data_IF_294975422847
#
_entry.id   IF_294975422847
#
_cell.length_a   1.000
_cell.length_b   1.000
_cell.length_c   1.000
_cell.angle_alpha   90.00
_cell.angle_beta   90.00
_cell.angle_gamma   90.00
#
_symmetry.space_group_name_H-M   'P 1'
#
loop_
_entity.id
_entity.type
_entity.pdbx_description
1 polymer ?
#
# COMPACT_ATOMS: atom_id res chain seq x y z
N UNK A 1 3.41 -25.99 0.10
CA UNK A 1 4.53 -26.38 -0.98
C UNK A 1 3.61 -26.23 -2.58
N UNK A 2 3.71 -25.11 -2.74
CA UNK A 2 3.10 -25.18 -4.44
C UNK A 2 4.11 -24.03 -4.95
N UNK A 3 3.92 -23.53 -6.22
CA UNK A 3 4.65 -23.12 -7.48
C UNK A 3 3.91 -22.17 -8.19
N UNK A 4 2.51 -22.12 -8.05
CA UNK A 4 1.55 -21.55 -9.18
C UNK A 4 0.40 -21.29 -8.22
N UNK A 5 -0.40 -20.25 -8.96
CA UNK A 5 -1.90 -20.05 -8.10
C UNK A 5 -2.97 -21.24 -7.97
N UNK A 6 -2.65 -22.43 -8.88
CA UNK A 6 -3.64 -23.01 -8.68
C UNK A 6 -3.43 -24.19 -7.87
N UNK A 7 -1.96 -24.26 -7.57
CA UNK A 7 -1.50 -25.78 -6.21
C UNK A 7 -1.49 -24.50 -4.96
N UNK A 8 -1.82 -22.90 -4.78
CA UNK A 8 -1.94 -22.77 -3.35
C UNK A 8 -3.73 -22.14 -3.40
N UNK A 9 -4.15 -22.40 -4.50
CA UNK A 9 -5.76 -22.45 -4.07
C UNK A 9 -6.25 -24.41 -3.52
N UNK A 10 -5.36 -25.51 -3.79
CA UNK A 10 -5.29 -26.57 -3.69
C UNK A 10 -4.89 -26.84 -2.20
N UNK A 11 -3.37 -25.96 -1.89
CA UNK A 11 -3.16 -25.95 -0.33
C UNK A 11 -4.37 -25.42 0.76
N UNK A 12 -5.00 -23.86 -0.11
CA UNK A 12 -5.44 -23.63 0.99
C UNK A 12 -7.31 -24.70 1.34
N UNK A 13 -7.52 -25.26 -0.19
CA UNK A 13 -8.98 -25.66 0.02
C UNK A 13 -8.71 -27.03 0.73
N UNK A 14 -7.55 -27.36 1.00
CA UNK A 14 -7.14 -28.53 1.90
C UNK A 14 -7.50 -28.48 3.21
N UNK A 15 -7.29 -27.56 3.97
CA UNK A 15 -7.26 -27.15 4.99
C UNK A 15 -8.88 -26.39 5.76
N UNK A 16 -9.12 -26.36 4.77
CA UNK A 16 -10.83 -25.27 4.79
C UNK A 16 -10.69 -23.87 4.59
N UNK A 17 -11.68 -23.23 4.30
CA UNK A 17 -11.70 -21.92 3.84
C UNK A 17 -13.02 -21.14 4.80
N UNK A 18 -12.61 -20.35 6.08
CA UNK A 18 -14.16 -19.84 6.43
C UNK A 18 -14.32 -18.64 5.22
N UNK A 19 -13.75 -17.87 4.47
CA UNK A 19 -14.58 -16.83 3.61
C UNK A 19 -14.19 -16.84 2.05
N UNK A 20 -15.00 -16.78 1.28
CA UNK A 20 -14.86 -17.34 -0.09
C UNK A 20 -13.33 -16.03 -0.17
N UNK A 21 -13.00 -16.47 -1.42
CA UNK A 21 -11.12 -16.22 -1.71
C UNK A 21 -10.85 -16.15 -2.92
N UNK A 22 -10.54 -14.68 -3.51
CA UNK A 22 -10.04 -13.90 -4.45
C UNK A 22 -9.00 -13.46 -4.85
N UNK A 23 -7.78 -13.99 -5.73
CA UNK A 23 -6.47 -13.45 -5.69
C UNK A 23 -6.14 -12.61 -7.33
N UNK A 24 -5.07 -12.14 -7.22
CA UNK A 24 -4.62 -11.31 -8.54
C UNK A 24 -3.61 -12.58 -8.41
N UNK A 25 -2.91 -11.79 -9.99
CA UNK A 25 -1.25 -12.54 -10.20
C UNK A 25 -0.34 -10.89 -10.21
N UNK A 26 0.97 -10.83 -9.66
CA UNK A 26 1.63 -9.59 -9.55
C UNK A 26 2.46 -9.55 -10.53
N UNK A 27 2.60 -8.57 -11.47
CA UNK A 27 3.56 -8.25 -12.37
C UNK A 27 5.03 -8.36 -11.63
N UNK A 28 5.05 -7.91 -10.41
CA UNK A 28 6.61 -7.47 -9.85
C UNK A 28 6.90 -8.98 -9.53
N UNK A 29 6.44 -10.13 -9.03
CA UNK A 29 6.40 -11.35 -8.69
C UNK A 29 6.86 -12.19 -10.08
N UNK A 30 6.26 -12.11 -11.05
CA UNK A 30 6.05 -12.41 -12.35
C UNK A 30 7.89 -11.54 -12.50
N UNK A 31 8.01 -10.60 -13.01
CA UNK A 31 9.23 -10.27 -13.48
C UNK A 31 10.31 -10.59 -12.62
N UNK A 32 10.35 -10.68 -11.58
CA UNK A 32 11.54 -11.68 -10.54
C UNK A 32 11.23 -13.06 -10.72
N UNK A 33 10.54 -13.65 -11.48
CA UNK A 33 10.65 -15.19 -11.62
C UNK A 33 11.29 -15.34 -12.91
N UNK A 34 11.32 -14.18 -13.85
CA UNK A 34 11.81 -14.53 -15.31
C UNK A 34 13.50 -13.64 -15.28
N UNK A 35 13.66 -12.43 -14.63
CA UNK A 35 14.82 -11.79 -14.55
C UNK A 35 15.51 -11.69 -13.67
N UNK A 36 14.77 -12.05 -12.64
CA UNK A 36 15.17 -12.16 -11.33
C UNK A 36 15.51 -10.45 -10.65
N UNK A 37 16.84 -10.18 -9.81
CA UNK A 37 16.80 -9.02 -9.41
C UNK A 37 17.43 -8.35 -10.23
N UNK A 38 17.37 -8.05 -11.40
CA UNK A 38 18.88 -7.25 -12.75
C UNK A 38 17.48 -6.17 -12.69
N UNK A 39 17.62 -4.77 -12.67
CA UNK A 39 17.59 -3.91 -12.73
C UNK A 39 17.53 -2.95 -14.39
N UNK A 40 17.09 -3.94 -15.31
CA UNK A 40 16.95 -3.10 -16.70
C UNK A 40 15.84 -3.74 -17.61
N UNK A 41 15.59 -3.57 -18.91
CA UNK A 41 14.30 -4.05 -19.71
C UNK A 41 14.77 -5.71 -19.79
N UNK A 42 13.35 -5.85 -19.82
CA UNK A 42 13.33 -7.19 -20.58
C UNK A 42 13.28 -7.54 -21.80
N UNK A 43 14.84 -8.52 -22.19
CA UNK A 43 14.33 -8.66 -23.96
C UNK A 43 12.85 -9.41 -23.97
N UNK A 44 12.97 -9.66 -25.72
CA UNK A 44 11.73 -10.30 -26.25
C UNK A 44 11.17 -11.41 -25.88
N UNK A 45 12.14 -12.19 -25.77
CA UNK A 45 12.00 -13.66 -24.99
C UNK A 45 11.60 -13.93 -23.58
N UNK A 46 11.92 -12.53 -22.75
CA UNK A 46 11.70 -12.46 -21.19
C UNK A 46 10.60 -11.88 -21.28
N UNK A 47 9.65 -10.59 -22.16
CA UNK A 47 8.12 -10.14 -22.05
C UNK A 47 7.61 -11.17 -22.46
N UNK A 48 7.84 -12.24 -23.35
CA UNK A 48 6.74 -13.46 -23.90
C UNK A 48 6.88 -14.39 -22.91
N UNK A 49 7.83 -14.83 -21.82
CA UNK A 49 7.92 -15.82 -20.76
C UNK A 49 6.65 -15.26 -19.78
N UNK A 50 7.20 -14.05 -19.22
CA UNK A 50 6.18 -13.30 -18.34
C UNK A 50 5.07 -12.75 -18.63
N UNK A 51 4.72 -12.76 -20.18
CA UNK A 51 2.96 -12.58 -20.34
C UNK A 51 2.50 -13.92 -20.71
N UNK A 52 3.63 -14.94 -20.66
CA UNK A 52 2.84 -16.94 -20.82
C UNK A 52 2.67 -16.65 -19.23
N UNK A 53 3.30 -16.41 -18.60
CA UNK A 53 2.75 -16.82 -16.89
C UNK A 53 1.89 -15.79 -16.30
N UNK A 54 1.47 -14.69 -16.77
CA UNK A 54 0.32 -14.28 -16.57
C UNK A 54 -0.84 -14.78 -16.92
N UNK A 55 -0.67 -15.58 -18.59
CA UNK A 55 -2.02 -15.96 -18.88
C UNK A 55 -2.17 -17.13 -17.89
N UNK A 56 -1.18 -18.29 -17.92
CA UNK A 56 -1.40 -19.49 -16.90
C UNK A 56 -2.14 -18.66 -15.75
N UNK A 57 -1.84 -18.00 -15.02
CA UNK A 57 -2.31 -17.82 -13.99
C UNK A 57 -4.18 -16.84 -13.71
N UNK A 58 -4.15 -16.58 -15.19
CA UNK A 58 -5.44 -15.83 -15.68
C UNK A 58 -6.41 -17.44 -15.67
N UNK A 59 -5.95 -18.47 -16.71
CA UNK A 59 -6.11 -19.59 -16.75
C UNK A 59 -6.61 -20.57 -15.26
N UNK A 60 -5.65 -20.19 -14.44
CA UNK A 60 -6.10 -21.19 -13.09
C UNK A 60 -6.96 -19.76 -11.84
N UNK A 61 -7.36 -18.92 -12.20
CA UNK A 61 -8.34 -18.33 -11.91
C UNK A 61 -7.84 -17.25 -11.03
N UNK A 62 -6.87 -16.37 -11.91
CA UNK A 62 -6.36 -15.42 -11.01
C UNK A 62 -7.58 -14.13 -11.34
N UNK A 63 -7.90 -13.36 -10.64
CA UNK A 63 -9.59 -12.12 -11.04
C UNK A 63 -8.44 -10.93 -11.89
N UNK A 64 -7.43 -10.55 -12.00
CA UNK A 64 -6.65 -9.84 -12.77
C UNK A 64 -5.32 -10.22 -12.23
N UNK A 65 -4.48 -8.55 -12.25
CA UNK A 65 -3.42 -8.50 -12.26
C UNK A 65 -2.89 -7.60 -11.39
N UNK A 66 -2.73 -7.33 -10.27
CA UNK A 66 -2.06 -6.65 -9.05
C UNK A 66 -0.81 -6.00 -8.89
N UNK A 67 -0.55 -4.63 -8.99
CA UNK A 67 0.93 -3.94 -8.61
C UNK A 67 0.66 -3.10 -7.19
N UNK A 68 1.59 -2.99 -6.64
CA UNK A 68 2.57 -1.82 -5.79
C UNK A 68 3.71 -1.84 -6.25
N UNK A 69 3.58 0.46 -6.09
CA UNK A 69 5.15 1.01 -6.61
C UNK A 69 5.15 1.53 -5.55
N UNK A 70 6.91 2.49 -6.16
CA UNK A 70 7.42 3.40 -5.43
C UNK A 70 7.22 4.34 -6.33
N UNK A 71 7.02 5.94 -5.64
CA UNK A 71 7.06 6.76 -6.20
C UNK A 71 7.92 6.89 -7.47
N UNK A 72 7.20 7.34 -9.07
CA UNK A 72 7.92 7.32 -10.07
C UNK A 72 7.28 6.34 -11.03
N UNK A 73 5.94 5.35 -10.30
CA UNK A 73 5.41 4.30 -10.94
C UNK A 73 6.05 3.58 -11.39
N UNK A 74 5.58 2.04 -12.48
CA UNK A 74 6.32 1.54 -13.07
C UNK A 74 7.46 1.56 -13.98
N UNK A 75 8.59 1.07 -13.75
CA UNK A 75 9.93 1.72 -14.56
C UNK A 75 9.74 1.18 -15.88
N UNK A 76 9.38 -0.11 -16.04
CA UNK A 76 9.06 -0.84 -17.05
C UNK A 76 7.87 -0.49 -17.58
N UNK A 77 7.24 0.92 -17.72
CA UNK A 77 5.97 0.41 -18.53
C UNK A 77 5.01 -0.47 -19.31
N UNK A 78 5.94 -0.78 -20.44
CA UNK A 78 5.54 -1.28 -21.79
C UNK A 78 5.80 -2.90 -21.20
N UNK A 79 6.27 -3.41 -20.41
CA UNK A 79 6.26 -4.67 -19.83
C UNK A 79 5.47 -4.76 -18.64
N UNK A 80 4.61 -4.01 -18.65
CA UNK A 80 3.22 -3.91 -17.53
C UNK A 80 1.96 -3.70 -18.49
N UNK A 81 2.43 -3.00 -19.71
CA UNK A 81 1.20 -3.26 -20.64
C UNK A 81 1.22 -4.19 -21.27
N UNK A 82 2.33 -4.82 -21.83
CA UNK A 82 2.24 -6.61 -22.30
C UNK A 82 2.00 -7.52 -21.16
N UNK A 83 1.76 -7.34 -20.19
CA UNK A 83 1.19 -8.06 -19.19
C UNK A 83 -0.01 -7.84 -18.64
N UNK A 84 -0.40 -6.47 -18.83
CA UNK A 84 -1.70 -6.18 -18.64
C UNK A 84 -2.99 -6.58 -19.91
N UNK A 85 -2.20 -6.23 -21.13
CA UNK A 85 -3.06 -6.87 -22.14
C UNK A 85 -3.02 -8.18 -22.45
N UNK A 86 -2.46 -8.66 -21.81
CA UNK A 86 -2.44 -10.53 -21.41
C UNK A 86 -3.92 -11.27 -20.88
N UNK A 87 -3.76 -10.09 -19.70
CA UNK A 87 -4.86 -10.56 -19.17
C UNK A 87 -6.17 -10.06 -19.12
N UNK A 88 -5.99 -9.02 -20.15
CA UNK A 88 -7.44 -8.44 -20.89
C UNK A 88 -7.94 -9.39 -21.38
N UNK A 89 -7.58 -10.45 -22.38
CA UNK A 89 -7.69 -11.49 -22.75
C UNK A 89 -8.75 -12.94 -22.16
N UNK A 90 -8.67 -12.92 -20.76
CA UNK A 90 -9.23 -13.68 -19.70
C UNK A 90 -10.54 -12.94 -19.17
N UNK A 91 -10.82 -11.96 -19.44
CA UNK A 91 -11.43 -10.90 -18.49
C UNK A 91 -10.26 -10.49 -16.93
N UNK A 92 -11.30 -9.39 -16.03
CA UNK A 92 -10.43 -8.94 -15.08
C UNK A 92 -10.29 -7.75 -14.81
N UNK A 93 -9.20 -7.10 -14.27
CA UNK A 93 -8.79 -5.96 -13.77
C UNK A 93 -7.11 -5.50 -13.40
N UNK A 94 -7.27 -4.34 -13.66
CA UNK A 94 -5.47 -3.90 -13.16
C UNK A 94 -5.94 -3.04 -11.84
N UNK A 95 -5.50 -3.73 -10.36
CA UNK A 95 -5.51 -3.18 -9.06
C UNK A 95 -4.22 -2.81 -9.46
N UNK A 96 -4.04 -1.65 -8.19
CA UNK A 96 -2.68 -0.83 -8.25
C UNK A 96 -2.74 -0.41 -6.96
N UNK A 97 -2.14 -0.07 -6.17
CA UNK A 97 -0.83 0.75 -4.70
C UNK A 97 -0.44 1.61 -5.68
N UNK A 98 -0.53 2.99 -6.02
CA UNK A 98 -0.11 4.02 -6.76
C UNK A 98 0.80 4.43 -6.05
N UNK A 99 1.78 4.65 -6.92
CA UNK A 99 3.67 4.72 -6.20
C UNK A 99 3.77 6.11 -4.85
N UNK A 100 2.27 6.71 -5.56
CA UNK A 100 2.53 8.07 -4.20
C UNK A 100 0.94 8.36 -4.38
N UNK A 101 1.05 8.26 -2.74
CA UNK A 101 -0.43 8.49 -2.08
C UNK A 101 -0.47 10.16 -2.10
N UNK A 102 1.25 10.85 -2.22
CA UNK A 102 1.17 12.21 -1.09
C UNK A 102 1.23 13.18 -2.02
N UNK A 103 2.73 13.85 -2.51
CA UNK A 103 2.60 14.56 -3.51
C UNK A 103 2.62 14.45 -4.60
N UNK A 104 2.88 13.53 -4.85
CA UNK A 104 2.79 12.81 -6.61
C UNK A 104 1.65 12.48 -7.15
N UNK A 105 0.01 11.87 -6.15
CA UNK A 105 -0.87 11.65 -6.61
C UNK A 105 -1.80 11.41 -7.54
N UNK A 106 -1.81 12.25 -8.20
CA UNK A 106 -1.89 13.29 -9.76
C UNK A 106 -1.13 12.20 -10.71
N UNK A 107 -0.31 12.07 -10.75
CA UNK A 107 0.92 11.93 -11.73
C UNK A 107 0.44 10.26 -11.71
N UNK A 108 0.73 9.61 -10.33
CA UNK A 108 0.36 8.29 -9.80
C UNK A 108 -1.11 7.66 -10.87
N UNK A 109 -1.79 8.55 -10.33
CA UNK A 109 -3.66 8.20 -11.00
C UNK A 109 -3.60 8.41 -12.58
N UNK A 110 -2.48 9.30 -13.19
CA UNK A 110 -2.89 9.15 -14.47
C UNK A 110 -1.96 8.39 -15.12
N UNK A 111 -0.94 7.78 -14.31
CA UNK A 111 -0.32 6.38 -14.96
C UNK A 111 -0.82 5.22 -14.82
N UNK A 112 -1.46 5.12 -14.24
CA UNK A 112 -2.47 4.11 -13.62
C UNK A 112 -3.75 4.05 -14.65
N UNK A 113 -4.79 4.93 -14.94
CA UNK A 113 -5.20 5.45 -16.40
C UNK A 113 -4.78 5.17 -17.42
N UNK A 114 -3.33 5.20 -18.07
CA UNK A 114 -2.19 4.97 -19.02
C UNK A 114 -2.28 3.61 -19.10
N UNK A 115 -2.41 2.63 -18.04
CA UNK A 115 -2.19 1.12 -18.32
C UNK A 115 -4.03 0.73 -18.27
N UNK A 116 -4.67 1.06 -18.11
CA UNK A 116 -6.08 1.05 -17.91
C UNK A 116 -6.42 1.23 -19.45
N UNK A 117 -5.63 2.43 -20.35
CA UNK A 117 -5.90 2.39 -21.83
C UNK A 117 -5.74 1.77 -22.53
N UNK A 118 -3.64 1.66 -22.21
CA UNK A 118 -3.31 1.11 -23.45
C UNK A 118 -3.52 -0.77 -23.37
N UNK A 119 -4.07 -1.24 -22.30
CA UNK A 119 -4.58 -2.29 -21.96
C UNK A 119 -5.70 -3.08 -22.21
N UNK A 120 -6.75 -2.03 -22.30
CA UNK A 120 -8.14 -2.57 -22.21
C UNK A 120 -8.72 -2.93 -20.89
N UNK A 121 -8.03 -2.73 -19.77
CA UNK A 121 -8.90 -3.52 -18.72
C UNK A 121 -9.36 -2.18 -17.87
N UNK A 122 -10.15 -2.73 -16.91
CA UNK A 122 -10.57 -2.12 -15.83
C UNK A 122 -9.77 -1.56 -14.84
N UNK A 123 -9.16 -0.45 -14.11
CA UNK A 123 -8.42 -0.32 -13.48
C UNK A 123 -9.44 -0.11 -12.05
N UNK A 124 -8.40 -0.32 -11.19
CA UNK A 124 -8.84 -0.73 -9.94
C UNK A 124 -7.77 -0.11 -8.78
N UNK A 125 -8.06 1.36 -8.34
CA UNK A 125 -7.18 1.97 -7.15
C UNK A 125 -7.53 1.73 -6.06
N UNK A 126 -6.20 1.10 -5.12
CA UNK A 126 -6.65 0.46 -4.42
C UNK A 126 -6.36 1.55 -3.01
N UNK A 127 -7.39 1.42 -2.04
CA UNK A 127 -7.40 2.78 -1.02
C UNK A 127 -6.78 4.03 -0.67
N UNK A 128 -7.45 4.51 -2.15
CA UNK A 128 -7.64 5.67 -2.49
C UNK A 128 -7.79 7.08 -1.63
N UNK A 129 -6.41 7.70 -1.31
CA UNK A 129 -6.32 9.08 -0.39
C UNK A 129 -5.71 10.08 -0.47
N UNK A 130 -5.37 10.48 0.14
CA UNK A 130 -3.78 11.59 -0.29
C UNK A 130 -3.42 11.42 1.35
N UNK A 131 -1.86 11.64 1.26
CA UNK A 131 -1.17 11.59 2.93
C UNK A 131 -0.75 12.65 2.99
N UNK A 132 -0.15 13.24 4.08
CA UNK A 132 0.65 14.11 4.53
C UNK A 132 -0.43 15.68 4.69
N UNK A 133 0.05 16.22 5.65
CA UNK A 133 -0.93 17.31 6.47
C UNK A 133 -1.17 18.82 5.19
N UNK A 134 -0.02 18.68 4.13
CA UNK A 134 0.07 20.11 3.47
C UNK A 134 -1.04 19.66 1.93
N UNK A 135 -1.38 18.43 2.52
CA UNK A 135 -2.15 17.67 0.62
C UNK A 135 -3.74 17.63 1.81
N UNK A 136 -4.21 17.92 2.74
CA UNK A 136 -5.56 17.97 3.02
C UNK A 136 -6.06 18.54 2.01
N UNK A 137 -7.41 17.62 1.77
CA UNK A 137 -8.73 18.43 0.32
C UNK A 137 -7.83 18.67 -0.65
N UNK A 138 -6.87 17.56 -1.22
CA UNK A 138 -6.61 17.96 -2.24
C UNK A 138 -6.76 16.40 -2.97
N UNK A 139 -7.33 15.40 -2.57
CA UNK A 139 -7.64 14.35 -2.79
C UNK A 139 -9.04 14.51 -4.40
N UNK A 140 -9.77 15.49 -4.03
CA UNK A 140 -10.34 16.20 -4.71
C UNK A 140 -9.85 15.90 -6.54
N UNK A 141 -8.29 16.62 -6.56
CA UNK A 141 -7.45 16.51 -7.64
C UNK A 141 -7.67 15.08 -8.16
N UNK A 142 -7.58 13.90 -7.64
CA UNK A 142 -7.17 12.61 -8.03
C UNK A 142 -8.79 12.22 -8.31
N UNK A 143 -10.16 12.44 -7.48
CA UNK A 143 -11.09 12.21 -7.69
C UNK A 143 -11.17 12.63 -8.87
N UNK A 144 -11.13 14.16 -9.40
CA UNK A 144 -11.64 14.52 -10.58
C UNK A 144 -11.04 13.46 -11.97
N UNK A 145 -9.34 13.21 -11.77
CA UNK A 145 -8.81 12.87 -13.11
C UNK A 145 -9.71 11.18 -12.84
N UNK A 146 -10.29 10.53 -12.41
CA UNK A 146 -11.18 9.39 -12.11
C UNK A 146 -12.10 9.32 -12.77
N UNK A 147 -12.86 10.51 -12.22
CA UNK A 147 -13.97 10.95 -13.01
C UNK A 147 -13.84 11.24 -14.39
N UNK A 148 -12.97 12.25 -14.76
CA UNK A 148 -12.77 12.02 -16.46
C UNK A 148 -12.36 11.09 -17.19
N UNK A 149 -11.67 10.23 -16.60
CA UNK A 149 -11.30 9.20 -17.39
C UNK A 149 -12.44 7.81 -17.56
N UNK A 150 -13.40 8.47 -16.75
CA UNK A 150 -14.28 7.23 -16.85
C UNK A 150 -15.56 7.96 -17.69
N UNK A 151 -15.70 9.71 -17.16
CA UNK A 151 -15.87 9.73 -18.69
C UNK A 151 -15.90 9.83 -20.18
N UNK A 152 -14.55 9.56 -20.19
CA UNK A 152 -14.17 8.72 -21.80
C UNK A 152 -14.26 7.53 -21.79
N UNK A 153 -15.00 6.78 -20.61
CA UNK A 153 -15.62 5.11 -21.30
C UNK A 153 -14.66 4.25 -20.37
N UNK A 154 -13.35 4.73 -19.76
CA UNK A 154 -12.58 3.74 -19.04
C UNK A 154 -13.33 3.27 -17.63
N UNK A 155 -13.37 1.93 -17.43
CA UNK A 155 -13.75 1.68 -16.23
C UNK A 155 -12.89 1.93 -14.88
N UNK A 156 -13.35 2.69 -14.23
CA UNK A 156 -11.73 3.21 -12.89
C UNK A 156 -12.84 2.92 -11.69
N UNK A 157 -12.55 2.39 -10.80
CA UNK A 157 -12.77 2.45 -9.86
C UNK A 157 -12.23 2.42 -8.43
N UNK A 158 -12.60 2.66 -7.12
CA UNK A 158 -11.47 2.61 -6.19
C UNK A 158 -12.05 1.42 -4.94
N UNK A 159 -10.98 1.63 -3.94
CA UNK A 159 -11.76 1.20 -2.38
C UNK A 159 -10.78 2.26 -1.53
N UNK A 160 -11.37 2.10 -0.47
CA UNK A 160 -11.24 3.22 0.87
C UNK A 160 -11.49 2.21 2.06
N UNK A 161 -10.41 2.31 2.85
CA UNK A 161 -10.58 2.06 4.62
C UNK A 161 -11.15 3.19 4.96
N UNK A 162 -12.10 3.37 6.18
CA UNK A 162 -12.50 4.32 6.88
C UNK A 162 -12.10 5.02 8.61
N UNK A 163 -10.62 4.81 7.93
CA UNK A 163 -9.79 5.75 8.87
C UNK A 163 -9.05 6.52 8.46
N UNK A 164 -8.57 7.46 9.11
CA UNK A 164 -7.58 8.55 8.84
C UNK A 164 -5.96 8.40 9.32
N UNK A 165 -5.58 6.95 9.39
CA UNK A 165 -4.31 6.52 9.42
C UNK A 165 -4.27 5.13 8.96
N UNK A 166 -2.92 4.92 8.26
CA UNK A 166 -2.29 4.18 7.58
C UNK A 166 -1.69 3.17 8.07
N UNK A 167 -0.77 1.75 7.96
CA UNK A 167 0.00 1.06 8.33
C UNK A 167 0.85 0.43 7.27
N UNK A 168 2.21 0.31 7.55
CA UNK A 168 3.42 -0.36 7.20
C UNK A 168 4.90 -0.42 8.02
N UNK A 169 5.66 -1.36 7.86
CA UNK A 169 6.78 -1.30 8.29
C UNK A 169 7.40 0.78 7.94
N UNK A 170 8.29 0.78 9.11
CA UNK A 170 9.10 2.19 9.31
C UNK A 170 9.87 2.19 7.82
N UNK A 171 10.00 1.15 7.54
CA UNK A 171 11.11 1.33 6.16
C UNK A 171 10.75 2.46 5.17
N UNK A 172 9.37 2.39 5.22
CA UNK A 172 9.07 3.59 3.88
C UNK A 172 9.27 4.80 4.40
N UNK A 173 10.01 4.86 5.67
CA UNK A 173 9.86 6.21 6.36
C UNK A 173 11.28 6.90 5.30
N UNK A 174 12.04 6.03 4.58
CA UNK A 174 13.58 6.19 4.66
C UNK A 174 13.56 6.40 3.03
N UNK A 175 14.54 7.17 2.69
CA UNK A 175 15.04 7.21 1.40
C UNK A 175 14.91 5.83 0.50
N UNK A 176 14.83 5.87 -0.14
CA UNK A 176 15.05 4.34 -1.52
C UNK A 176 15.53 3.53 -1.35
N UNK A 177 16.93 4.42 -1.27
CA UNK A 177 18.01 3.64 -1.45
C UNK A 177 18.46 2.59 -0.13
N UNK A 178 17.52 2.95 1.12
CA UNK A 178 17.27 2.24 2.19
C UNK A 178 16.34 1.30 2.13
N UNK A 179 15.24 1.61 1.22
CA UNK A 179 13.66 0.70 0.90
C UNK A 179 14.65 0.04 -0.05
N UNK A 180 15.33 0.14 -0.61
CA UNK A 180 15.78 -1.10 -1.76
C UNK A 180 16.89 -2.06 -1.02
N UNK A 181 17.86 -1.29 -0.33
CA UNK A 181 19.02 -2.22 0.14
C UNK A 181 18.33 -3.70 1.17
N UNK A 182 19.11 -4.65 1.33
CA UNK A 182 19.10 -5.86 1.93
C UNK A 182 19.20 -4.95 3.68
N UNK A 183 17.44 -5.45 4.47
CA UNK A 183 17.73 -5.37 5.71
C UNK A 183 18.91 -5.68 6.38
N UNK A 184 19.85 -6.13 6.58
CA UNK A 184 20.82 -7.44 7.29
C UNK A 184 22.28 -6.46 7.19
N UNK A 185 22.00 -5.48 5.47
CA UNK A 185 23.06 -4.29 5.41
C UNK A 185 22.92 -3.24 5.76
N UNK A 186 21.59 -2.76 6.10
CA UNK A 186 21.28 -1.56 6.27
C UNK A 186 20.73 -0.93 7.78
N UNK A 187 20.06 -2.45 8.72
CA UNK A 187 20.13 -1.83 9.91
C UNK A 187 21.15 -1.60 10.98
N UNK A 188 22.19 -2.10 10.91
CA UNK A 188 23.50 -2.22 11.35
C UNK A 188 24.14 -1.07 11.39
N UNK A 189 23.76 -0.10 10.66
CA UNK A 189 24.31 1.27 9.71
C UNK A 189 23.48 2.28 10.35
N UNK A 190 22.46 2.63 11.05
CA UNK A 190 21.72 3.43 12.21
C UNK A 190 22.49 3.06 13.57
N UNK A 191 23.60 2.36 13.89
CA UNK A 191 24.66 2.76 15.01
C UNK A 191 25.90 3.69 14.45
N UNK A 192 25.75 4.31 13.04
CA UNK A 192 26.91 4.81 12.68
C UNK A 192 26.84 6.32 12.59
N UNK A 193 27.39 7.12 13.61
CA UNK A 193 26.92 8.49 12.85
C UNK A 193 26.79 9.20 12.04
N UNK A 194 27.89 8.71 11.11
CA UNK A 194 27.99 9.25 9.47
C UNK A 194 26.94 8.79 8.68
N UNK A 195 26.49 7.79 9.39
CA UNK A 195 25.39 6.93 8.23
C UNK A 195 23.96 7.72 8.91
N UNK A 196 23.53 7.92 10.20
CA UNK A 196 22.85 8.67 10.69
C UNK A 196 22.72 9.84 9.91
N UNK A 197 23.65 10.91 9.81
CA UNK A 197 23.60 12.52 9.55
C UNK A 197 23.57 12.40 7.58
N UNK A 198 24.14 10.84 7.23
CA UNK A 198 23.88 11.05 5.58
C UNK A 198 21.97 10.79 5.20
N UNK A 199 21.31 10.57 6.01
CA UNK A 199 19.94 9.59 6.19
C UNK A 199 19.10 10.85 7.01
N UNK A 200 19.60 11.55 7.83
CA UNK A 200 18.66 13.23 8.36
C UNK A 200 18.78 14.26 7.76
N UNK A 201 19.77 14.22 6.54
CA UNK A 201 20.58 14.95 5.74
C UNK A 201 19.57 14.83 4.06
N UNK A 202 19.05 14.09 4.29
CA UNK A 202 18.28 13.27 2.54
C UNK A 202 16.97 13.67 2.70
N UNK A 203 16.94 14.28 1.68
CA UNK A 203 15.79 15.35 1.47
C UNK A 203 14.11 14.09 1.35
N UNK A 204 14.40 13.29 0.47
CA UNK A 204 13.10 11.76 0.64
C UNK A 204 12.95 11.44 2.06
N UNK A 205 13.73 11.66 2.94
CA UNK A 205 13.83 11.22 4.80
C UNK A 205 12.55 12.56 4.69
N UNK A 206 13.26 14.01 4.70
CA UNK A 206 11.88 15.02 5.13
C UNK A 206 10.69 14.79 4.50
N UNK A 207 10.66 14.46 3.32
CA UNK A 207 9.43 14.17 2.66
C UNK A 207 8.39 13.61 3.28
N UNK A 208 8.86 12.14 3.10
CA UNK A 208 8.23 10.80 3.95
C UNK A 208 7.77 11.35 5.32
N UNK A 209 8.71 12.03 5.79
CA UNK A 209 8.43 12.33 7.20
C UNK A 209 7.16 13.13 7.84
N UNK A 210 7.47 14.13 6.62
CA UNK A 210 5.81 14.93 6.73
C UNK A 210 4.81 14.65 6.09
N UNK A 211 5.15 13.21 5.23
CA UNK A 211 3.63 12.34 4.21
C UNK A 211 3.02 11.49 5.42
N UNK A 212 3.84 11.26 6.31
CA UNK A 212 3.90 10.15 7.17
C UNK A 212 3.01 10.74 8.68
N UNK A 213 2.76 12.21 8.54
CA UNK A 213 2.16 13.09 9.85
C UNK A 213 3.35 13.79 10.84
N UNK A 214 4.35 13.70 10.54
CA UNK A 214 5.66 13.87 11.47
C UNK A 214 5.64 12.84 12.31
N UNK A 215 7.01 13.36 13.74
CA UNK A 215 6.90 12.41 14.75
C UNK A 215 6.07 12.56 15.63
N UNK A 216 4.40 13.37 15.65
CA UNK A 216 3.55 13.33 16.29
C UNK A 216 2.48 12.07 15.76
N UNK A 217 2.58 11.78 14.31
CA UNK A 217 1.68 11.16 13.47
C UNK A 217 2.64 9.62 13.65
N UNK A 218 3.55 9.42 13.68
CA UNK A 218 4.47 7.96 13.29
C UNK A 218 4.18 6.93 14.88
N UNK A 219 3.46 5.79 14.67
CA UNK A 219 3.42 5.37 15.87
C UNK A 219 4.26 3.97 15.58
N UNK A 220 5.02 3.31 16.91
CA UNK A 220 5.49 1.90 16.87
C UNK A 220 4.39 1.00 16.99
N UNK A 221 3.92 0.66 16.36
CA UNK A 221 2.52 -0.44 16.24
C UNK A 221 2.92 -1.75 17.13
N UNK A 222 4.12 -2.33 16.17
CA UNK A 222 4.48 -3.65 16.98
C UNK A 222 6.16 -3.55 16.46
N UNK A 223 6.47 -4.16 17.82
CA UNK A 223 8.32 -4.29 17.93
C UNK A 223 8.13 -5.77 18.20
N UNK A 224 9.32 -6.79 17.79
CA UNK A 224 10.00 -7.57 18.22
C UNK A 224 10.39 -8.26 19.51
N UNK A 225 11.85 -6.85 19.50
CA UNK A 225 12.85 -6.83 20.55
C UNK A 225 12.00 -6.67 22.47
N UNK A 226 11.97 -7.36 22.83
CA UNK A 226 10.97 -7.59 24.36
C UNK A 226 11.59 -6.34 25.06
N UNK A 227 13.17 -5.67 25.20
CA UNK A 227 13.50 -4.42 25.53
C UNK A 227 12.92 -3.15 24.79
N UNK A 228 12.18 -3.42 24.05
CA UNK A 228 11.45 -2.23 23.15
C UNK A 228 9.83 -2.49 23.44
N UNK A 229 9.25 -3.20 24.15
CA UNK A 229 7.64 -3.53 24.45
C UNK A 229 7.04 -2.16 24.96
N UNK A 230 7.78 -1.16 25.63
CA UNK A 230 7.40 -0.12 26.15
C UNK A 230 6.81 1.09 25.17
N UNK A 231 7.74 0.93 24.14
CA UNK A 231 7.41 2.07 22.91
C UNK A 231 6.00 1.55 22.37
N UNK A 232 5.79 0.51 22.22
CA UNK A 232 4.25 -0.39 21.21
C UNK A 232 2.98 0.94 21.65
N UNK A 233 2.85 1.24 20.57
CA UNK A 233 1.44 2.25 20.76
C UNK A 233 1.83 3.62 20.93
N UNK A 234 3.33 3.72 21.08
CA UNK A 234 3.80 5.51 21.54
C UNK A 234 3.83 6.11 19.72
N UNK A 235 3.76 7.27 19.81
CA UNK A 235 4.64 7.73 18.64
C UNK A 235 6.09 8.40 19.17
N UNK A 236 6.95 8.94 17.65
CA UNK A 236 8.29 8.93 18.30
C UNK A 236 8.41 9.98 18.99
N UNK A 237 7.72 10.94 18.83
CA UNK A 237 7.90 11.78 19.71
C UNK A 237 7.26 11.67 21.57
N UNK A 238 6.98 10.96 21.38
CA UNK A 238 6.24 10.35 22.66
C UNK A 238 7.24 9.59 23.20
N UNK A 239 7.83 8.62 22.47
CA UNK A 239 9.48 8.11 22.93
C UNK A 239 10.37 8.61 23.02
N UNK A 240 10.47 9.90 22.90
CA UNK A 240 11.52 11.17 22.47
C UNK A 240 11.59 11.55 23.60
N UNK A 241 10.50 11.85 24.15
CA UNK A 241 9.90 12.53 25.30
C UNK A 241 10.30 11.91 26.71
N UNK A 242 10.18 10.60 26.41
CA UNK A 242 10.36 9.58 27.45
C UNK A 242 11.55 9.15 27.56
N UNK A 243 12.33 9.26 26.58
CA UNK A 243 14.42 9.28 26.53
C UNK A 243 14.98 10.30 26.83
N UNK A 244 14.28 11.94 26.77
CA UNK A 244 14.81 12.85 26.85
C UNK A 244 15.62 13.34 25.71
N UNK A 245 15.53 12.68 24.81
CA UNK A 245 16.29 12.54 23.17
C UNK A 245 16.01 13.26 22.29
N UNK A 246 16.04 13.92 21.40
CA UNK A 246 15.68 13.87 19.91
C UNK A 246 14.61 13.41 18.94
N UNK A 247 13.15 13.92 18.70
CA UNK A 247 12.65 12.05 17.84
C UNK A 247 13.50 12.00 16.75
N UNK A 248 14.55 12.61 15.94
CA UNK A 248 15.12 12.15 15.03
C UNK A 248 16.20 10.96 15.56
N UNK A 249 16.75 11.04 16.07
CA UNK A 249 17.68 9.94 16.74
C UNK A 249 17.27 8.77 17.58
N UNK A 250 15.72 9.30 18.23
CA UNK A 250 14.91 8.31 18.77
C UNK A 250 14.59 7.54 17.59
N UNK A 251 13.90 7.78 16.65
CA UNK A 251 13.86 6.95 15.16
C UNK A 251 14.54 5.75 14.94
N UNK A 252 15.93 6.58 14.62
CA UNK A 252 16.96 5.94 14.09
C UNK A 252 17.82 4.38 15.34
N UNK A 253 17.40 4.98 16.96
CA UNK A 253 17.67 4.18 17.73
C UNK A 253 17.07 3.22 18.25
N UNK A 254 15.76 3.07 17.64
CA UNK A 254 14.63 1.92 17.68
C UNK A 254 14.82 1.71 16.15
N UNK A 255 15.21 1.82 15.40
CA UNK A 255 15.79 1.11 14.32
C UNK A 255 16.52 0.33 14.60
N UNK A 256 17.57 0.45 15.59
CA UNK A 256 19.08 -0.11 15.83
C UNK A 256 18.66 -1.10 16.77
N UNK A 257 17.85 -0.80 18.29
CA UNK A 257 17.50 -1.72 19.27
C UNK A 257 16.65 -2.82 18.62
N UNK A 258 15.55 -2.42 17.81
CA UNK A 258 15.49 -3.65 17.16
C UNK A 258 15.84 -4.47 16.53
N UNK A 259 17.06 -4.26 15.66
CA UNK A 259 17.33 -5.21 14.49
C UNK A 259 16.15 -5.38 13.43
N UNK A 260 15.48 -4.41 13.17
CA UNK A 260 14.56 -4.36 12.42
C UNK A 260 13.85 -3.14 12.00
N UNK A 261 12.99 -2.73 10.81
CA UNK A 261 12.29 -1.64 10.97
C UNK A 261 11.01 -2.33 11.52
N UNK A 262 10.39 -1.59 12.70
CA UNK A 262 9.38 -1.64 13.21
C UNK A 262 7.96 -1.49 12.60
N UNK A 263 7.21 -2.40 13.11
CA UNK A 263 5.43 -1.97 11.93
C UNK A 263 5.16 -0.01 12.53
N UNK A 264 4.46 0.47 11.77
CA UNK A 264 4.18 1.21 12.09
C UNK A 264 2.42 1.57 12.00
N UNK A 265 2.10 2.28 12.53
CA UNK A 265 0.87 3.10 11.89
C UNK A 265 1.31 4.72 12.19
N UNK A 266 0.22 5.24 11.03
CA UNK A 266 0.46 6.69 10.60
C UNK A 266 -0.43 7.52 10.47
N UNK A 267 -0.57 8.87 11.40
CA UNK A 267 -1.87 9.73 11.45
C UNK A 267 -2.05 10.94 10.65
N UNK A 268 -2.21 10.28 8.95
CA UNK A 268 -1.90 11.21 8.26
C UNK A 268 -3.06 11.93 7.29
N UNK A 269 -3.84 11.39 7.42
CA UNK A 269 -4.79 11.57 6.59
C UNK A 269 -6.16 12.24 6.98
N UNK A 270 -7.01 13.35 6.59
CA UNK A 270 -8.66 14.35 7.17
C UNK A 270 -8.84 13.10 7.01
N UNK A 271 -10.12 13.87 7.94
CA UNK A 271 -11.41 13.00 7.81
C UNK A 271 -12.22 13.44 7.26
N UNK A 272 -12.13 14.69 6.48
CA UNK A 272 -13.08 15.50 5.50
C UNK A 272 -12.54 14.72 3.81
N UNK A 273 -11.44 14.62 3.84
CA UNK A 273 -11.00 13.64 2.45
C UNK A 273 -11.24 12.06 2.77
N UNK A 274 -11.22 11.34 3.49
CA UNK A 274 -11.99 9.97 4.07
C UNK A 274 -13.09 10.03 3.47
N UNK A 275 -14.59 11.42 4.00
CA UNK A 275 -15.95 11.09 3.54
C UNK A 275 -15.70 11.40 1.88
N UNK A 276 -15.27 12.37 1.58
CA UNK A 276 -15.50 12.92 0.52
C UNK A 276 -14.88 11.55 -0.63
N UNK A 277 -14.23 10.89 -0.49
CA UNK A 277 -14.05 9.58 -1.40
C UNK A 277 -14.89 8.44 -1.42
N UNK A 278 -15.02 8.39 0.34
CA UNK A 278 -16.37 7.47 1.07
C UNK A 278 -17.33 7.81 0.16
N UNK A 279 -18.41 8.69 -0.06
CA UNK A 279 -19.12 9.48 -0.66
C UNK A 279 -19.42 8.99 -2.02
N UNK A 280 -18.35 8.92 -2.90
CA UNK A 280 -17.90 8.38 -4.21
C UNK A 280 -18.67 6.95 -4.86
N UNK A 281 -19.71 7.16 -6.39
CA UNK A 281 -20.76 5.84 -6.31
C UNK A 281 -19.19 4.18 -6.45
N UNK A 282 -18.45 5.15 -7.31
CA UNK A 282 -17.06 4.10 -8.02
C UNK A 282 -16.26 3.42 -6.53
N UNK A 283 -15.99 3.86 -4.95
CA UNK A 283 -15.54 3.93 -4.35
C UNK A 283 -16.08 2.76 -3.42
N UNK A 284 -15.48 1.43 -3.25
CA UNK A 284 -16.17 0.10 -2.37
C UNK A 284 -15.61 0.70 -1.38
N UNK A 285 -16.04 -0.26 0.19
CA UNK A 285 -15.64 -0.69 1.24
C UNK A 285 -14.31 -1.45 1.43
N UNK A 286 -12.97 -1.32 1.61
CA UNK A 286 -11.86 -2.37 1.71
C UNK A 286 -11.45 -1.85 3.06
N UNK A 287 -11.06 -3.17 3.69
CA UNK A 287 -10.06 -3.34 4.82
C UNK A 287 -9.09 -2.57 5.20
N UNK A 288 -7.83 -2.80 3.83
CA UNK A 288 -6.73 -2.92 3.63
C UNK A 288 -6.27 -3.65 5.18
N UNK A 289 -7.06 -4.52 5.34
CA UNK A 289 -6.48 -5.31 6.55
C UNK A 289 -6.09 -5.91 6.60
N UNK A 290 -4.68 -6.52 7.68
CA UNK A 290 -3.79 -7.88 7.91
C UNK A 290 -4.78 -8.62 7.80
N UNK A 291 -4.70 -10.22 8.14
CA UNK A 291 -4.79 -11.04 8.78
C UNK A 291 -4.56 -11.75 9.68
N UNK A 292 -5.25 -11.15 10.96
CA UNK A 292 -4.68 -11.20 12.53
C UNK A 292 -5.66 -11.78 13.29
N UNK A 293 -5.48 -12.67 14.48
CA UNK A 293 -6.38 -12.52 15.32
C UNK A 293 -6.28 -12.30 16.34
N UNK A 294 -6.64 -12.30 17.54
CA UNK A 294 -6.59 -11.46 19.07
C UNK A 294 -5.81 -11.58 19.96
N UNK A 295 -4.94 -12.81 19.66
CA UNK A 295 -3.79 -12.74 19.91
C UNK A 295 -2.13 -12.14 19.14
N UNK A 296 -2.81 -10.83 18.04
CA UNK A 296 -1.60 -10.64 17.31
C UNK A 296 -0.83 -9.71 18.18
N UNK A 297 0.46 -10.02 18.04
CA UNK A 297 1.22 -9.43 19.07
C UNK A 297 1.69 -7.47 18.43
N UNK A 298 1.91 -6.72 19.77
CA UNK A 298 1.53 -5.17 19.18
C UNK A 298 0.56 -4.43 19.32
N UNK A 299 0.03 -3.40 18.95
CA UNK A 299 -1.08 -2.61 18.65
C UNK A 299 -1.60 -2.44 17.53
N UNK A 300 -1.85 -3.24 16.37
CA UNK A 300 -2.23 -3.63 14.85
C UNK A 300 -3.49 -2.27 14.58
N UNK A 301 -3.66 -1.94 13.60
CA UNK A 301 -4.32 -0.91 12.95
C UNK A 301 -5.40 -1.39 13.16
N UNK A 302 -6.44 -0.71 14.02
CA UNK A 302 -7.96 -1.43 14.13
C UNK A 302 -8.84 -1.79 12.71
N UNK A 303 -8.40 -1.20 12.12
CA UNK A 303 -8.92 -1.73 10.43
C UNK A 303 -9.01 -3.42 9.90
N UNK A 304 -8.18 -3.81 10.80
CA UNK A 304 -8.30 -5.56 10.71
C UNK A 304 -9.67 -6.06 11.45
N UNK A 305 -10.19 -5.40 12.35
CA UNK A 305 -11.80 -5.94 12.85
C UNK A 305 -12.62 -4.65 12.38
N UNK A 306 -12.37 -3.73 12.07
CA UNK A 306 -13.55 -3.07 12.37
C UNK A 306 -14.12 -1.97 11.24
N UNK A 307 -13.83 -2.44 9.87
CA UNK A 307 -13.89 -1.75 8.64
C UNK A 307 -15.29 -1.22 8.63
N UNK A 308 -16.12 -2.27 8.35
CA UNK A 308 -17.36 -2.53 7.80
C UNK A 308 -18.21 -2.03 9.04
N UNK A 309 -18.14 -2.55 10.13
CA UNK A 309 -18.79 -1.93 11.44
C UNK A 309 -18.66 -0.46 11.84
N UNK A 310 -17.61 0.13 11.32
CA UNK A 310 -17.21 1.77 11.51
C UNK A 310 -17.95 2.13 10.34
N UNK A 311 -18.18 1.74 9.28
CA UNK A 311 -18.96 2.69 7.95
C UNK A 311 -20.32 2.68 8.46
N UNK A 312 -20.67 1.31 9.13
CA UNK A 312 -22.38 1.58 9.30
C UNK A 312 -22.71 2.15 10.80
N UNK A 313 -21.83 2.36 11.53
CA UNK A 313 -21.73 2.75 12.67
C UNK A 313 -21.63 4.09 12.47
N UNK A 314 -20.93 4.52 12.64
CA UNK A 314 -20.05 6.49 12.44
C UNK A 314 -20.20 6.78 11.18
N UNK A 315 -20.51 5.93 9.99
CA UNK A 315 -20.47 6.98 8.79
C UNK A 315 -22.03 7.18 8.27
N UNK A 316 -22.67 5.57 8.63
CA UNK A 316 -24.13 5.49 8.14
C UNK A 316 -25.10 6.39 9.11
N UNK A 317 -25.27 5.40 10.50
CA UNK A 317 -26.00 5.93 11.61
C UNK A 317 -25.66 7.72 12.24
N UNK A 318 -24.42 8.02 12.47
CA UNK A 318 -24.14 8.37 13.40
C UNK A 318 -23.93 9.79 12.20
N UNK A 319 -23.33 10.45 11.44
CA UNK A 319 -22.37 11.10 10.60
C UNK A 319 -23.15 11.30 9.60
N UNK A 320 -24.01 10.17 8.57
CA UNK A 320 -24.66 10.54 7.71
C UNK A 320 -24.06 10.64 6.28
N UNK A 321 -22.79 10.01 6.08
CA UNK A 321 -21.93 10.45 5.03
C UNK A 321 -22.88 9.58 3.83
N UNK A 322 -23.39 8.44 4.00
CA UNK A 322 -23.76 7.43 3.45
C UNK A 322 -25.27 6.85 3.68
N UNK A 323 -26.24 7.11 2.85
CA UNK A 323 -27.53 5.95 3.33
C UNK A 323 -27.23 4.63 3.86
N UNK A 324 -27.69 4.15 4.52
CA UNK A 324 -27.64 2.41 4.87
C UNK A 324 -27.45 1.66 3.56
N UNK A 325 -28.53 1.77 2.21
CA UNK A 325 -28.88 0.81 1.26
C UNK A 325 -27.41 1.60 0.49
N UNK A 326 -27.01 2.63 0.14
CA UNK A 326 -25.75 2.84 -0.75
C UNK A 326 -24.66 2.24 0.12
N UNK A 327 -24.67 2.20 1.25
CA UNK A 327 -23.34 1.21 2.70
C UNK A 327 -23.48 0.00 2.26
N UNK A 328 -24.22 -0.58 2.12
CA UNK A 328 -24.96 -1.85 1.38
C UNK A 328 -24.15 -2.36 -0.10
N UNK A 329 -24.60 -1.48 -0.92
CA UNK A 329 -24.10 -1.55 -2.21
C UNK A 329 -22.74 -1.70 -2.26
N UNK A 330 -22.28 -0.71 -1.85
CA UNK A 330 -20.25 -0.69 -1.61
C UNK A 330 -19.43 -2.01 -0.90
#
# INVERSE_FOLDING_TARGET
NWIDLAGYFERIKKDGISINLASCVAPQQVRRAVIGFEDRPGTEEEIQAMTSLIAKAMEQGAVGISAAWHGGGPEYLDELIAMARTASRYGGFFGTHVGSEGFQLQEEIEKSIRVGEASGLPVHIYHLKVRGKPLWGKVSEGIQLIEEARGRGLDVTANQYPYTAMQHPWRRLFPRWIQDAPVADIVPKFRIQSFRDKVASDPEFHQYLDEHGGWEGIVASRVVNPSLKDVEGKTVAQVANMRNANPTDTCFDIVAEEGAFPFGVYHNMSEDDVRMVMAKPWVAIASDGSAINLDAPGKPHPRSFGTNVRVLGKYVRDEKVLTLEDAIRK
#
